data_IF_933185469991
#
_entry.id   IF_933185469991
#
_cell.length_a   1.000
_cell.length_b   1.000
_cell.length_c   1.000
_cell.angle_alpha   90.00
_cell.angle_beta   90.00
_cell.angle_gamma   90.00
#
_symmetry.space_group_name_H-M   'P 1'
#
loop_
_entity.id
_entity.type
_entity.pdbx_description
1 polymer ?
#
# COMPACT_ATOMS: atom_id res chain seq x y z
N UNK A 1 -8.30 3.72 5.66
CA UNK A 1 -7.85 2.51 4.63
C UNK A 1 -9.91 2.14 4.59
N UNK A 2 -10.30 1.13 3.42
CA UNK A 2 -11.44 1.39 2.73
C UNK A 2 -11.96 0.02 3.54
N UNK A 3 -13.27 0.23 3.87
CA UNK A 3 -14.32 -0.83 3.80
C UNK A 3 -15.14 -1.92 2.99
N UNK A 4 -14.80 -2.90 3.04
CA UNK A 4 -15.26 -3.80 1.91
C UNK A 4 -16.65 -4.06 1.52
N UNK A 5 -17.34 -3.15 2.65
CA UNK A 5 -19.20 -2.99 2.78
C UNK A 5 -19.00 -1.96 1.42
N UNK A 6 -18.37 -1.28 1.11
CA UNK A 6 -18.95 0.07 0.23
C UNK A 6 -19.02 -0.70 -1.06
N UNK A 7 -18.09 -1.91 -1.45
CA UNK A 7 -18.31 -2.44 -2.69
C UNK A 7 -18.82 -4.07 -2.89
N UNK A 8 -19.51 -4.39 -1.89
CA UNK A 8 -20.85 -5.47 -2.09
C UNK A 8 -20.46 -6.81 -3.45
N UNK A 9 -20.02 -6.22 -4.17
CA UNK A 9 -20.21 -7.21 -5.58
C UNK A 9 -18.80 -7.53 -6.03
N UNK A 10 -17.34 -6.81 -5.82
CA UNK A 10 -16.54 -7.16 -5.84
C UNK A 10 -15.90 -8.49 -4.85
N UNK A 11 -15.65 -9.11 -5.71
CA UNK A 11 -15.57 -10.49 -5.16
C UNK A 11 -14.04 -10.86 -5.58
N UNK A 12 -13.22 -10.53 -5.92
CA UNK A 12 -11.96 -10.64 -6.47
C UNK A 12 -11.40 -9.67 -6.38
N UNK A 13 -10.06 -9.47 -5.27
CA UNK A 13 -9.14 -8.44 -5.24
C UNK A 13 -7.80 -8.69 -6.00
N UNK A 14 -7.71 -9.37 -6.68
CA UNK A 14 -6.92 -9.14 -8.01
C UNK A 14 -6.35 -7.41 -8.34
N UNK A 15 -5.42 -7.26 -8.44
CA UNK A 15 -4.54 -6.02 -8.72
C UNK A 15 -4.58 -6.15 -10.40
N UNK A 16 -4.26 -4.86 -10.98
CA UNK A 16 -4.16 -4.44 -11.91
C UNK A 16 -2.45 -5.06 -12.32
N UNK A 17 -1.72 -5.83 -11.62
CA UNK A 17 -0.33 -5.76 -11.78
C UNK A 17 0.24 -5.20 -12.47
N UNK A 18 0.34 -3.82 -12.05
CA UNK A 18 1.23 -2.92 -13.10
C UNK A 18 2.90 -2.92 -12.43
N UNK A 19 3.08 -3.37 -10.99
CA UNK A 19 4.04 -3.49 -10.26
C UNK A 19 3.82 -5.07 -8.81
N UNK A 20 5.01 -5.34 -9.00
CA UNK A 20 5.60 -6.46 -8.17
C UNK A 20 4.99 -6.61 -6.63
N UNK A 21 5.17 -5.29 -5.80
CA UNK A 21 5.05 -4.51 -4.65
C UNK A 21 3.84 -4.39 -4.57
N UNK A 22 3.17 -3.96 -2.98
CA UNK A 22 2.34 -3.50 -2.54
C UNK A 22 2.74 -2.03 -1.56
N UNK A 23 1.88 -1.21 -2.23
CA UNK A 23 1.96 0.14 -1.48
C UNK A 23 1.06 0.17 -0.75
N UNK A 24 1.34 0.66 0.61
CA UNK A 24 1.00 1.03 1.96
C UNK A 24 0.94 2.63 2.19
N UNK A 25 -0.44 3.48 1.75
CA UNK A 25 0.09 4.36 2.07
C UNK A 25 -0.27 5.28 3.78
N UNK A 26 -0.27 6.49 4.24
CA UNK A 26 -0.87 6.81 4.61
C UNK A 26 0.76 6.54 6.35
N UNK A 27 1.61 6.69 5.81
CA UNK A 27 2.65 5.98 6.97
C UNK A 27 2.92 6.85 8.01
N UNK A 28 3.23 6.34 9.24
CA UNK A 28 3.20 7.83 10.11
C UNK A 28 1.93 9.00 10.16
N UNK A 29 1.31 8.89 9.44
CA UNK A 29 0.20 9.46 9.59
C UNK A 29 -1.03 9.70 10.81
N UNK A 30 -1.54 10.51 11.15
CA UNK A 30 -2.02 10.26 12.90
C UNK A 30 -3.36 9.90 12.72
N UNK A 31 -3.97 9.46 11.97
CA UNK A 31 -5.01 8.96 11.38
C UNK A 31 -5.22 7.50 11.11
N UNK A 32 -3.57 7.23 10.51
CA UNK A 32 -3.91 6.07 9.65
C UNK A 32 -2.37 5.25 10.55
N UNK A 33 -1.47 5.45 10.37
CA UNK A 33 -0.43 5.29 11.41
C UNK A 33 -0.61 3.96 12.23
N UNK A 34 -1.47 3.58 12.81
CA UNK A 34 -2.23 2.31 13.62
C UNK A 34 -2.69 1.19 12.71
N UNK A 35 -3.32 1.78 11.63
CA UNK A 35 -4.23 0.92 10.26
C UNK A 35 -2.73 0.35 9.77
N UNK A 36 -1.71 1.32 8.94
CA UNK A 36 -0.11 1.24 8.47
C UNK A 36 0.52 -0.10 9.43
N UNK A 37 0.67 0.15 10.77
CA UNK A 37 1.49 -0.66 11.45
C UNK A 37 0.94 -2.40 11.23
N UNK A 38 -0.86 -1.87 11.43
CA UNK A 38 -1.38 -3.66 11.47
C UNK A 38 -1.16 -4.28 10.10
N UNK A 39 -1.26 -3.57 8.96
CA UNK A 39 -0.68 -3.99 7.46
C UNK A 39 0.48 -4.88 7.49
N UNK A 40 1.17 -3.59 7.64
CA UNK A 40 2.70 -4.55 7.95
C UNK A 40 2.67 -5.21 8.74
N UNK A 41 2.42 -6.00 10.02
CA UNK A 41 3.01 -6.84 10.75
C UNK A 41 2.30 -7.69 10.53
N UNK A 42 0.44 -7.66 9.73
CA UNK A 42 0.31 -8.87 9.35
C UNK A 42 1.06 -9.60 8.18
N UNK A 43 1.36 -8.67 7.14
CA UNK A 43 1.83 -9.17 5.66
C UNK A 43 3.12 -9.17 5.47
N UNK A 44 3.93 -8.48 6.25
CA UNK A 44 5.33 -7.92 5.39
C UNK A 44 6.13 -9.14 5.81
N UNK A 45 5.60 -10.49 6.16
CA UNK A 45 6.25 -11.79 5.61
C UNK A 45 6.25 -12.55 4.62
N UNK A 46 5.10 -12.15 3.81
CA UNK A 46 4.41 -12.72 2.90
C UNK A 46 4.12 -11.78 1.67
N UNK A 47 4.33 -10.63 1.93
CA UNK A 47 4.29 -9.90 0.80
C UNK A 47 5.60 -8.74 0.55
N UNK A 48 5.65 -8.17 -0.15
CA UNK A 48 6.80 -7.56 -0.27
C UNK A 48 6.07 -5.73 -0.41
N UNK A 49 6.39 -5.24 0.86
CA UNK A 49 5.06 -3.82 1.69
C UNK A 49 6.49 -2.50 1.29
N UNK A 50 5.42 -1.87 0.10
CA UNK A 50 6.54 -0.49 0.57
C UNK A 50 5.36 0.40 0.85
N UNK A 51 5.57 1.00 2.20
CA UNK A 51 4.79 1.83 3.02
C UNK A 51 5.59 3.42 2.47
N UNK A 52 4.73 4.25 2.08
CA UNK A 52 5.13 5.39 2.16
C UNK A 52 4.06 6.70 2.78
N UNK A 53 5.06 7.99 3.25
CA UNK A 53 3.43 8.59 4.12
C UNK A 53 3.28 9.77 2.75
N UNK A 54 2.47 11.19 3.78
CA UNK A 54 1.46 11.99 2.66
C UNK A 54 2.66 13.09 1.88
N UNK A 55 3.74 12.87 1.91
CA UNK A 55 4.88 13.83 1.50
C UNK A 55 5.93 12.88 0.67
N UNK A 56 5.51 11.59 0.28
CA UNK A 56 6.23 10.57 -0.08
C UNK A 56 5.60 9.94 -1.63
N UNK A 57 5.76 9.77 -2.69
CA UNK A 57 5.96 9.24 -4.07
C UNK A 57 6.62 8.05 -4.22
N UNK A 58 6.21 7.21 -5.08
CA UNK A 58 6.80 6.11 -5.60
C UNK A 58 6.88 6.38 -7.27
N UNK A 59 8.25 6.64 -7.82
CA UNK A 59 8.52 6.90 -8.91
C UNK A 59 8.84 5.62 -9.87
N UNK A 60 8.45 5.46 -10.86
CA UNK A 60 8.91 4.08 -11.44
C UNK A 60 9.21 4.37 -12.98
N UNK A 61 9.88 4.33 -13.52
CA UNK A 61 10.97 4.73 -14.84
C UNK A 61 11.42 3.61 -15.11
N UNK A 62 11.05 2.35 -16.36
CA UNK A 62 11.55 1.38 -16.81
C UNK A 62 11.59 0.38 -15.54
N UNK A 63 12.90 -0.01 -15.13
CA UNK A 63 13.00 -1.23 -13.93
C UNK A 63 13.55 -0.69 -12.55
N UNK A 64 13.51 1.37 -12.58
CA UNK A 64 14.06 1.74 -11.63
C UNK A 64 12.97 1.90 -10.92
N UNK A 65 12.57 1.63 -9.53
CA UNK A 65 11.63 2.02 -8.17
C UNK A 65 12.46 3.08 -7.47
N UNK A 66 12.02 4.16 -7.29
CA UNK A 66 12.34 5.38 -6.24
C UNK A 66 10.92 6.00 -5.48
N UNK A 67 11.35 5.64 -3.95
CA UNK A 67 10.86 7.09 -3.59
C UNK A 67 11.40 8.38 -3.08
N UNK A 68 10.35 9.20 -3.65
CA UNK A 68 10.41 10.70 -3.87
C UNK A 68 10.01 11.35 -2.32
N UNK A 69 10.41 12.22 -2.04
CA UNK A 69 9.96 13.34 -0.91
C UNK A 69 9.55 14.33 -1.46
#
# INVERSE_FOLDING_TARGET
MDYIEKAPYLKDYSRLNLIDFYVVPHSQNWEFGKAVEKIVNAYSKTLELKAINDNQAILIENDSVRILK
#
